data_IF_469266346405
#
_entry.id   IF_469266346405
#
_cell.length_a   1.000
_cell.length_b   1.000
_cell.length_c   1.000
_cell.angle_alpha   90.00
_cell.angle_beta   90.00
_cell.angle_gamma   90.00
#
_symmetry.space_group_name_H-M   'P 1'
#
loop_
_entity.id
_entity.type
_entity.pdbx_description
1 polymer ?
#
# COMPACT_ATOMS: atom_id res chain seq x y z
N UNK A 1 -29.01 51.35 10.05
CA UNK A 1 -27.63 50.74 10.15
C UNK A 1 -27.76 49.35 9.62
N UNK A 2 -27.52 49.20 8.37
CA UNK A 2 -27.68 47.96 7.26
C UNK A 2 -26.48 47.36 7.70
N UNK A 3 -26.04 46.26 7.99
CA UNK A 3 -24.98 45.09 8.23
C UNK A 3 -24.92 44.23 6.81
N UNK A 4 -23.65 44.85 6.71
CA UNK A 4 -22.90 44.42 5.49
C UNK A 4 -22.82 42.31 5.08
N UNK A 5 -23.41 42.17 4.82
CA UNK A 5 -23.40 40.51 4.40
C UNK A 5 -22.58 40.41 3.35
N UNK A 6 -21.17 40.08 4.21
CA UNK A 6 -20.07 39.48 3.31
C UNK A 6 -20.32 37.95 2.68
N UNK A 7 -20.67 38.08 1.50
CA UNK A 7 -20.69 36.84 0.50
C UNK A 7 -19.05 36.33 0.82
N UNK A 8 -18.98 35.36 1.82
CA UNK A 8 -17.73 34.60 1.42
C UNK A 8 -17.96 33.06 0.28
N UNK A 9 -17.93 33.97 -1.11
CA UNK A 9 -17.61 32.97 -1.97
C UNK A 9 -16.28 32.60 -1.93
N UNK A 10 -16.14 31.55 -1.18
CA UNK A 10 -14.94 30.92 -1.02
C UNK A 10 -14.82 30.06 -2.86
N UNK A 11 -13.64 30.43 -3.56
CA UNK A 11 -13.30 30.35 -4.79
C UNK A 11 -13.20 28.74 -4.51
N UNK A 12 -14.29 27.72 -5.19
CA UNK A 12 -14.51 26.15 -4.99
C UNK A 12 -13.15 26.00 -6.55
N UNK A 13 -11.76 25.74 -5.68
CA UNK A 13 -10.94 25.33 -6.36
C UNK A 13 -11.39 24.10 -6.96
N UNK A 14 -10.70 23.77 -8.55
CA UNK A 14 -11.34 22.71 -8.96
C UNK A 14 -10.52 21.54 -8.36
N UNK A 15 -10.42 20.81 -8.27
CA UNK A 15 -9.26 19.58 -7.95
C UNK A 15 -9.16 19.21 -9.23
N UNK A 16 -7.62 19.27 -9.19
CA UNK A 16 -6.59 18.95 -10.50
C UNK A 16 -6.24 17.57 -10.56
N UNK A 17 -6.60 16.98 -11.46
CA UNK A 17 -6.39 15.98 -12.14
C UNK A 17 -5.57 15.76 -13.41
N UNK A 18 -4.75 14.30 -13.15
CA UNK A 18 -3.35 13.71 -14.40
C UNK A 18 -4.44 12.79 -14.34
N UNK A 19 -4.04 12.47 -15.77
CA UNK A 19 -4.49 11.32 -16.36
C UNK A 19 -3.54 10.41 -16.89
N UNK A 20 -3.14 9.08 -16.83
CA UNK A 20 -1.80 8.20 -17.73
C UNK A 20 -2.88 7.18 -17.99
N UNK A 21 -2.77 7.55 -19.59
CA UNK A 21 -3.88 6.10 -20.11
C UNK A 21 -3.55 6.39 -21.51
N UNK A 22 -3.06 5.13 -22.33
CA UNK A 22 -2.52 5.00 -23.41
C UNK A 22 -3.14 4.99 -24.44
N UNK A 23 -4.74 4.61 -24.54
CA UNK A 23 -5.49 4.53 -25.27
C UNK A 23 -5.85 6.04 -25.57
N UNK A 24 -6.18 6.89 -26.43
CA UNK A 24 -5.99 8.05 -26.67
C UNK A 24 -7.54 8.94 -26.69
N UNK A 25 -8.64 7.50 -27.36
CA UNK A 25 -9.94 7.54 -26.84
C UNK A 25 -10.95 7.80 -25.49
N UNK A 26 -10.14 6.96 -24.89
CA UNK A 26 -10.02 6.78 -23.42
C UNK A 26 -9.79 7.90 -22.81
N UNK A 27 -8.67 8.31 -22.92
CA UNK A 27 -7.90 9.18 -22.14
C UNK A 27 -8.91 10.79 -22.60
N UNK A 28 -8.71 11.21 -24.02
CA UNK A 28 -9.58 11.90 -24.43
C UNK A 28 -11.58 12.23 -23.89
N UNK A 29 -11.89 10.94 -23.70
CA UNK A 29 -12.78 10.79 -23.06
C UNK A 29 -13.33 11.16 -21.49
N UNK A 30 -12.29 10.49 -20.45
CA UNK A 30 -11.87 11.10 -19.63
C UNK A 30 -11.74 11.87 -19.25
N UNK A 31 -10.52 12.78 -20.52
CA UNK A 31 -10.38 14.49 -20.01
C UNK A 31 -11.80 14.97 -20.15
N UNK A 32 -12.81 15.05 -21.15
CA UNK A 32 -13.72 15.51 -21.53
C UNK A 32 -14.44 15.40 -20.28
N UNK A 33 -14.54 14.09 -19.72
CA UNK A 33 -15.97 14.05 -18.26
C UNK A 33 -15.68 14.77 -17.18
N UNK A 34 -14.11 14.65 -17.00
CA UNK A 34 -13.50 15.26 -15.84
C UNK A 34 -13.82 17.24 -15.89
N UNK A 35 -13.08 17.71 -17.39
CA UNK A 35 -13.35 19.37 -17.60
C UNK A 35 -14.95 19.57 -17.35
N UNK A 36 -15.74 18.72 -18.86
CA UNK A 36 -17.03 18.94 -18.10
C UNK A 36 -17.72 19.30 -16.83
N UNK A 37 -17.62 18.60 -15.82
CA UNK A 37 -17.81 18.68 -14.93
C UNK A 37 -17.50 19.84 -13.78
N UNK A 38 -18.41 20.61 -13.13
CA UNK A 38 -18.17 21.88 -12.12
C UNK A 38 -17.32 21.17 -10.56
N UNK A 39 -15.92 21.99 -10.83
CA UNK A 39 -15.08 21.58 -9.35
C UNK A 39 -14.43 20.41 -9.77
N UNK A 40 -13.76 20.24 -10.77
CA UNK A 40 -12.96 19.31 -11.42
C UNK A 40 -12.37 19.99 -12.40
N UNK A 41 -10.63 19.70 -13.01
CA UNK A 41 -10.09 20.07 -14.39
C UNK A 41 -8.96 19.21 -13.93
N UNK A 42 -9.29 18.41 -15.11
CA UNK A 42 -7.80 17.81 -15.76
C UNK A 42 -6.87 18.49 -16.31
N UNK A 43 -5.57 18.79 -15.66
CA UNK A 43 -4.66 19.47 -16.21
C UNK A 43 -3.44 18.87 -16.91
N UNK A 44 -3.74 17.47 -17.11
CA UNK A 44 -2.42 16.89 -18.13
C UNK A 44 -3.21 15.72 -18.44
N UNK A 45 -3.01 15.15 -19.51
CA UNK A 45 -3.46 13.86 -20.06
C UNK A 45 -2.38 12.88 -20.65
N UNK A 46 -1.69 11.83 -20.64
CA UNK A 46 -0.15 11.26 -20.59
C UNK A 46 -0.61 9.79 -21.52
N UNK A 47 0.45 9.38 -22.23
CA UNK A 47 -0.26 8.24 -23.20
C UNK A 47 1.11 7.24 -22.67
N UNK A 48 1.67 7.73 -22.13
CA UNK A 48 2.84 6.75 -21.22
C UNK A 48 3.66 7.45 -20.15
N UNK A 49 3.91 6.63 -19.17
CA UNK A 49 4.27 6.65 -17.45
C UNK A 49 5.61 7.68 -17.65
N UNK A 50 6.54 7.04 -18.43
CA UNK A 50 7.91 8.00 -18.71
C UNK A 50 7.38 9.12 -18.69
N UNK A 51 6.43 9.53 -19.89
CA UNK A 51 6.07 11.02 -19.95
C UNK A 51 5.56 11.76 -19.08
N UNK A 52 4.89 11.06 -17.90
CA UNK A 52 3.74 11.82 -16.83
C UNK A 52 4.70 11.64 -15.87
N UNK A 53 5.87 11.44 -15.51
CA UNK A 53 6.81 11.18 -14.74
C UNK A 53 7.97 12.15 -14.64
N UNK A 54 7.83 12.73 -16.25
CA UNK A 54 9.36 13.96 -16.09
C UNK A 54 8.00 15.07 -16.27
N UNK A 55 7.06 15.26 -16.29
CA UNK A 55 6.54 16.50 -16.03
C UNK A 55 5.13 16.64 -14.90
N UNK A 56 4.78 15.68 -14.30
CA UNK A 56 3.72 15.67 -13.34
C UNK A 56 4.42 16.59 -12.11
N UNK A 57 5.33 17.17 -11.77
CA UNK A 57 5.77 18.05 -10.83
C UNK A 57 5.12 19.57 -11.02
N UNK A 58 5.20 19.71 -12.42
CA UNK A 58 4.97 21.01 -12.93
C UNK A 58 3.02 21.20 -12.71
N UNK A 59 2.74 20.36 -13.24
CA UNK A 59 1.15 19.88 -13.40
C UNK A 59 0.54 20.10 -11.91
N UNK A 60 1.29 20.13 -10.88
CA UNK A 60 0.91 20.07 -9.50
C UNK A 60 -0.91 19.34 -9.42
N UNK A 61 -0.63 18.36 -9.42
CA UNK A 61 -2.33 17.24 -9.48
C UNK A 61 -2.72 17.43 -8.17
N UNK A 62 -3.81 17.50 -7.51
CA UNK A 62 -4.57 17.21 -6.15
C UNK A 62 -4.52 15.23 -6.61
N UNK A 63 -4.90 15.03 -7.48
CA UNK A 63 -5.05 13.09 -7.73
C UNK A 63 -4.86 13.12 -9.09
N UNK A 64 -3.93 11.33 -9.36
CA UNK A 64 -3.67 11.01 -10.42
C UNK A 64 -4.88 9.88 -10.62
N UNK A 65 -5.38 9.51 -11.61
CA UNK A 65 -5.27 8.71 -12.58
C UNK A 65 -5.17 7.69 -13.50
N UNK A 66 -4.68 6.65 -13.37
CA UNK A 66 -3.38 5.54 -14.07
C UNK A 66 -4.20 4.72 -14.35
N UNK A 67 -3.99 3.93 -15.79
CA UNK A 67 -3.93 2.88 -16.01
C UNK A 67 -2.93 1.91 -16.01
N UNK A 68 -3.23 0.61 -15.45
CA UNK A 68 -2.11 -0.03 -15.09
C UNK A 68 -1.21 -1.00 -16.51
N UNK A 69 -2.05 -1.26 -17.66
CA UNK A 69 -1.62 -1.81 -18.92
C UNK A 69 -1.16 -1.19 -19.98
N UNK A 70 0.24 0.34 -19.10
CA UNK A 70 0.65 1.03 -19.83
C UNK A 70 1.68 0.31 -20.42
N UNK A 71 2.23 1.10 -22.03
CA UNK A 71 3.29 0.44 -22.84
C UNK A 71 4.45 1.05 -22.26
N UNK A 72 5.90 0.45 -21.85
CA UNK A 72 6.85 0.28 -21.64
C UNK A 72 6.90 0.49 -20.28
N UNK A 73 6.95 1.36 -18.74
CA UNK A 73 6.79 1.32 -17.53
C UNK A 73 5.02 1.01 -17.28
N UNK A 74 4.91 0.06 -17.22
CA UNK A 74 3.97 -0.58 -16.37
C UNK A 74 3.06 0.41 -15.25
N UNK A 75 1.75 0.71 -15.23
CA UNK A 75 1.31 1.55 -14.20
C UNK A 75 1.82 1.09 -12.45
N UNK A 76 1.79 0.38 -12.59
CA UNK A 76 2.26 -0.69 -11.19
C UNK A 76 3.48 -0.07 -10.75
N UNK A 77 4.44 -0.30 -11.56
CA UNK A 77 5.64 0.39 -11.26
C UNK A 77 6.27 1.52 -11.45
N UNK A 78 4.93 2.47 -12.35
CA UNK A 78 4.30 3.90 -12.17
C UNK A 78 3.72 4.53 -10.90
N UNK A 79 3.36 3.82 -10.33
CA UNK A 79 3.13 4.46 -8.79
C UNK A 79 3.63 4.28 -7.98
N UNK A 80 4.97 3.40 -7.78
CA UNK A 80 6.08 3.50 -6.96
C UNK A 80 7.07 4.78 -7.16
N UNK A 81 7.20 5.17 -8.47
CA UNK A 81 8.20 6.55 -8.81
C UNK A 81 7.12 7.86 -8.46
N UNK A 82 5.96 7.14 -8.60
CA UNK A 82 5.00 8.57 -8.45
C UNK A 82 4.99 8.92 -6.47
N UNK A 83 5.02 7.90 -6.12
CA UNK A 83 5.13 7.77 -4.39
C UNK A 83 6.39 8.52 -3.85
N UNK A 84 7.71 8.20 -5.07
CA UNK A 84 9.01 8.34 -4.75
C UNK A 84 8.48 10.15 -4.49
N UNK A 85 7.99 10.92 -5.45
CA UNK A 85 7.73 12.28 -5.97
C UNK A 85 6.73 13.06 -5.00
N UNK A 86 5.59 12.24 -5.13
CA UNK A 86 4.34 12.61 -4.25
C UNK A 86 4.25 11.20 -2.80
N UNK A 87 4.79 11.58 -2.20
CA UNK A 87 4.43 10.66 -0.96
C UNK A 87 2.92 10.26 -0.71
N UNK A 88 1.98 11.74 -0.53
CA UNK A 88 0.89 11.44 -0.21
C UNK A 88 -0.33 11.47 -1.47
N UNK A 89 0.25 11.95 -2.41
CA UNK A 89 -0.89 11.92 -3.47
C UNK A 89 -1.72 10.85 -3.61
N UNK A 90 -3.57 11.49 -3.73
CA UNK A 90 -4.61 10.48 -4.09
C UNK A 90 -4.21 9.54 -5.43
N UNK A 91 -3.67 8.55 -5.89
CA UNK A 91 -3.37 7.79 -7.17
C UNK A 91 -4.85 6.65 -7.20
N UNK A 92 -5.37 6.66 -8.09
CA UNK A 92 -6.44 5.65 -8.90
C UNK A 92 -6.05 4.95 -9.81
N UNK A 93 -5.99 3.56 -9.85
CA UNK A 93 -5.71 2.56 -10.95
C UNK A 93 -7.32 2.96 -11.22
N UNK A 94 -6.88 2.43 -12.80
CA UNK A 94 -8.76 2.82 -13.62
C UNK A 94 -7.87 1.33 -14.31
N UNK A 95 -8.50 0.69 -14.55
CA UNK A 95 -7.73 -0.67 -15.53
C UNK A 95 -8.88 -1.74 -16.12
N UNK A 96 -8.57 -2.34 -16.61
CA UNK A 96 -9.57 -3.78 -17.74
C UNK A 96 -9.25 -4.83 -16.85
N UNK A 97 -8.11 -4.60 -15.76
CA UNK A 97 -7.28 -5.78 -14.97
C UNK A 97 -8.05 -6.31 -13.66
N UNK A 98 -8.73 -7.43 -13.26
CA UNK A 98 -9.44 -7.65 -11.61
C UNK A 98 -9.33 -8.97 -11.49
N UNK A 99 -7.58 -9.27 -11.80
CA UNK A 99 -6.98 -10.23 -10.85
C UNK A 99 -6.30 -10.24 -9.48
N UNK A 100 -6.43 -10.67 -8.79
CA UNK A 100 -6.04 -10.85 -7.38
C UNK A 100 -4.20 -10.34 -7.19
N UNK A 101 -3.39 -10.37 -8.34
CA UNK A 101 -2.24 -10.13 -8.47
C UNK A 101 -2.59 -8.76 -8.87
N UNK A 102 -2.74 -8.37 -9.89
CA UNK A 102 -2.57 -6.85 -10.24
C UNK A 102 -2.95 -5.87 -8.97
N UNK A 103 -4.28 -6.46 -8.53
CA UNK A 103 -5.09 -5.57 -7.60
C UNK A 103 -3.96 -5.21 -6.36
N UNK A 104 -3.25 -6.67 -5.30
CA UNK A 104 -2.73 -6.48 -4.72
C UNK A 104 -0.83 -5.86 -4.86
N UNK A 105 -1.01 -6.04 -6.19
CA UNK A 105 0.33 -5.24 -6.36
C UNK A 105 0.15 -3.71 -6.31
N UNK A 106 -0.65 -3.53 -7.00
CA UNK A 106 -1.09 -1.79 -7.34
C UNK A 106 -1.61 -1.36 -5.67
N UNK A 107 -2.48 -1.99 -5.01
CA UNK A 107 -2.73 -1.67 -3.77
C UNK A 107 -1.40 -0.96 -2.61
N UNK A 108 -0.29 -2.52 -2.84
CA UNK A 108 1.28 -2.64 -2.08
C UNK A 108 1.67 -1.53 -2.33
N UNK A 109 2.27 -1.17 -3.63
CA UNK A 109 2.80 0.28 -4.23
C UNK A 109 2.35 1.14 -4.09
N UNK A 110 1.59 1.56 -3.13
CA UNK A 110 0.56 2.79 -2.95
C UNK A 110 -0.81 3.37 -3.67
N UNK A 111 -1.20 2.52 -4.43
CA UNK A 111 -2.85 3.14 -5.26
C UNK A 111 -3.76 3.11 -3.91
N UNK A 112 -4.23 4.61 -4.09
CA UNK A 112 -5.74 4.51 -2.76
C UNK A 112 -6.53 3.98 -3.12
N UNK A 113 -6.93 4.38 -4.87
CA UNK A 113 -8.00 3.43 -4.74
C UNK A 113 -8.13 2.44 -6.10
N UNK A 114 -9.00 1.77 -6.61
CA UNK A 114 -9.01 0.73 -7.70
C UNK A 114 -10.02 0.67 -8.37
N UNK A 115 -10.42 1.30 -9.65
CA UNK A 115 -11.37 1.22 -10.36
C UNK A 115 -11.54 -0.21 -11.50
N UNK A 116 -12.65 -0.14 -12.04
CA UNK A 116 -12.96 -0.46 -13.80
C UNK A 116 -13.06 -0.01 -14.73
N UNK A 117 -12.24 0.02 -15.82
CA UNK A 117 -12.95 0.86 -16.85
C UNK A 117 -14.09 1.03 -16.92
N UNK A 118 -14.76 -0.13 -16.50
CA UNK A 118 -16.23 -0.13 -16.68
C UNK A 118 -17.28 0.67 -15.86
N UNK A 119 -16.30 1.41 -14.81
CA UNK A 119 -16.98 2.36 -13.97
C UNK A 119 -17.58 2.89 -14.48
N UNK A 120 -19.18 3.63 -13.79
CA UNK A 120 -19.84 4.57 -14.58
C UNK A 120 -19.07 5.87 -13.91
N UNK A 121 -19.44 6.98 -15.42
CA UNK A 121 -18.58 8.25 -14.82
C UNK A 121 -19.23 8.95 -13.75
N UNK A 122 -19.89 9.03 -13.22
CA UNK A 122 -20.67 9.51 -12.05
C UNK A 122 -19.65 8.97 -10.56
N UNK A 123 -19.82 8.04 -10.95
CA UNK A 123 -18.78 6.98 -9.45
C UNK A 123 -17.46 7.21 -10.01
N UNK A 124 -16.78 7.45 -11.04
CA UNK A 124 -15.16 7.71 -11.32
C UNK A 124 -15.47 9.07 -10.27
N UNK A 125 -16.13 10.36 -10.96
CA UNK A 125 -16.01 11.55 -10.53
C UNK A 125 -16.07 11.43 -8.44
N UNK A 126 -17.06 10.54 -8.34
CA UNK A 126 -17.45 10.78 -6.67
C UNK A 126 -15.77 10.14 -6.35
N UNK A 127 -15.26 8.85 -6.62
CA UNK A 127 -13.85 8.19 -6.43
C UNK A 127 -12.42 8.89 -6.30
N UNK A 128 -12.86 10.16 -7.15
CA UNK A 128 -12.01 11.07 -7.31
C UNK A 128 -11.81 11.89 -6.06
N UNK A 129 -12.83 12.60 -5.63
CA UNK A 129 -13.93 13.19 -4.33
C UNK A 129 -12.85 12.71 -3.34
N UNK A 130 -13.73 11.18 -2.90
CA UNK A 130 -13.17 10.19 -2.02
C UNK A 130 -12.13 10.27 -1.32
N UNK A 131 -11.26 10.00 -2.60
CA UNK A 131 -9.40 9.93 -2.93
C UNK A 131 -8.78 10.88 -1.96
N UNK A 132 -9.22 11.64 -2.66
CA UNK A 132 -8.87 13.56 -2.04
C UNK A 132 -9.02 13.78 -0.68
N UNK A 133 -10.53 13.02 -0.05
CA UNK A 133 -10.84 13.59 1.45
C UNK A 133 -10.30 12.03 2.18
N UNK A 134 -8.99 11.48 1.84
CA UNK A 134 -8.48 9.88 2.13
C UNK A 134 -9.12 9.32 2.41
N UNK A 135 -10.21 8.41 1.74
CA UNK A 135 -10.72 7.18 1.39
C UNK A 135 -10.07 6.53 0.49
N UNK A 136 -10.63 5.31 0.38
CA UNK A 136 -10.10 4.38 -0.65
C UNK A 136 -11.15 3.68 -1.63
N UNK A 137 -11.30 4.33 -2.92
CA UNK A 137 -12.55 4.09 -3.42
C UNK A 137 -12.56 2.77 -4.30
N UNK A 138 -13.19 2.07 -4.27
CA UNK A 138 -12.80 0.88 -4.69
C UNK A 138 -14.46 0.13 -5.48
N UNK A 139 -14.15 -0.45 -6.76
CA UNK A 139 -15.27 -1.04 -6.57
C UNK A 139 -16.22 -2.49 -6.22
N UNK A 140 -17.47 -2.69 -6.17
CA UNK A 140 -17.69 -3.75 -5.20
C UNK A 140 -16.87 -5.29 -5.52
N UNK A 141 -16.99 -5.43 -6.54
CA UNK A 141 -16.40 -6.72 -6.92
C UNK A 141 -14.60 -6.68 -6.45
N UNK A 142 -13.90 -5.33 -6.38
CA UNK A 142 -13.08 -5.36 -6.44
C UNK A 142 -12.80 -5.32 -5.01
N UNK A 143 -13.42 -4.01 -4.05
CA UNK A 143 -13.60 -4.58 -2.40
C UNK A 143 -13.55 -6.17 -1.77
N UNK A 144 -14.77 -7.02 -2.70
CA UNK A 144 -14.56 -7.81 -2.06
C UNK A 144 -13.19 -9.14 -2.34
N UNK A 145 -12.67 -8.93 -3.47
CA UNK A 145 -11.52 -9.61 -3.83
C UNK A 145 -10.36 -9.40 -2.75
N UNK A 146 -10.69 -7.56 -2.36
CA UNK A 146 -9.13 -7.33 -1.51
C UNK A 146 -9.51 -8.09 -0.12
N UNK A 147 -10.93 -8.01 0.08
CA UNK A 147 -11.11 -8.70 1.55
C UNK A 147 -10.60 -10.20 1.53
N UNK A 148 -11.02 -10.68 0.37
CA UNK A 148 -10.45 -12.47 0.00
C UNK A 148 -8.97 -12.54 -0.01
N UNK A 149 -8.80 -11.66 -0.14
CA UNK A 149 -6.66 -11.40 -0.30
C UNK A 149 -6.48 -11.65 1.19
N UNK A 150 -6.83 -10.29 1.86
CA UNK A 150 -6.50 -10.00 3.40
C UNK A 150 -6.82 -11.69 4.08
N UNK A 151 -8.10 -11.98 4.09
CA UNK A 151 -8.29 -13.98 4.32
C UNK A 151 -7.10 -14.57 4.00
N UNK A 152 -6.67 -14.61 3.20
CA UNK A 152 -5.34 -15.69 2.38
C UNK A 152 -4.31 -15.07 3.55
N UNK A 153 -3.80 -13.98 3.37
CA UNK A 153 -3.03 -13.58 4.40
C UNK A 153 -3.24 -12.97 5.65
N UNK A 154 -4.37 -14.19 6.06
CA UNK A 154 -4.17 -14.06 7.56
C UNK A 154 -2.45 -14.47 7.89
N UNK A 155 -1.84 -13.65 8.87
CA UNK A 155 -0.90 -13.99 9.43
C UNK A 155 -1.22 -15.17 10.12
N UNK A 156 -0.30 -16.46 10.02
CA UNK A 156 -0.55 -17.55 10.64
C UNK A 156 -0.75 -17.44 12.13
N UNK A 157 -2.64 -17.92 12.42
CA UNK A 157 -2.73 -17.75 14.38
C UNK A 157 -1.65 -17.96 15.04
N UNK A 158 -0.41 -17.42 15.10
CA UNK A 158 0.82 -18.20 15.79
C UNK A 158 1.47 -18.46 14.33
N UNK A 159 2.81 -17.36 13.93
CA UNK A 159 3.44 -18.05 12.85
C UNK A 159 4.36 -19.37 13.82
N UNK A 160 3.83 -20.76 13.60
CA UNK A 160 4.62 -22.09 14.04
C UNK A 160 5.69 -21.82 13.45
N UNK A 161 6.60 -21.41 14.34
CA UNK A 161 8.20 -21.27 13.78
C UNK A 161 8.83 -22.14 14.22
N UNK A 162 7.95 -23.68 14.55
CA UNK A 162 8.45 -25.17 14.89
C UNK A 162 9.45 -25.05 15.47
N UNK A 163 9.86 -24.48 16.44
CA UNK A 163 10.76 -24.11 17.80
C UNK A 163 10.40 -26.01 18.28
N UNK A 164 11.78 -26.56 18.13
CA UNK A 164 11.41 -27.76 19.02
C UNK A 164 11.31 -27.15 20.35
N UNK A 165 11.03 -28.34 21.66
CA UNK A 165 11.27 -28.04 22.61
C UNK A 165 12.55 -27.80 23.35
N UNK A 166 13.30 -27.90 22.97
CA UNK A 166 14.54 -27.20 23.80
C UNK A 166 14.97 -25.95 22.89
N UNK A 167 14.22 -25.96 21.83
CA UNK A 167 14.43 -24.25 21.58
C UNK A 167 13.60 -23.40 22.14
N UNK A 168 12.63 -23.98 22.36
CA UNK A 168 11.48 -23.28 23.11
C UNK A 168 11.65 -23.06 24.54
N UNK A 169 12.66 -23.66 25.02
CA UNK A 169 12.82 -23.81 26.69
C UNK A 169 14.25 -22.85 26.54
N UNK A 170 14.84 -22.37 25.74
CA UNK A 170 16.10 -21.61 25.60
C UNK A 170 15.37 -20.38 25.37
N UNK A 171 14.49 -19.95 24.22
CA UNK A 171 14.31 -18.81 23.86
C UNK A 171 13.31 -18.36 25.20
N UNK A 172 12.94 -19.30 26.44
CA UNK A 172 12.00 -18.48 27.37
C UNK A 172 13.59 -18.11 28.56
N UNK A 173 14.29 -18.80 28.46
CA UNK A 173 15.31 -18.33 29.36
C UNK A 173 16.16 -17.16 28.98
N UNK A 174 16.35 -17.25 27.59
CA UNK A 174 16.90 -15.87 26.91
C UNK A 174 15.69 -14.88 27.50
N UNK A 175 14.55 -14.82 27.15
CA UNK A 175 13.88 -13.73 27.87
C UNK A 175 13.65 -13.25 29.10
N UNK A 176 14.03 -14.07 29.74
CA UNK A 176 14.02 -13.75 31.39
C UNK A 176 15.65 -13.60 31.61
N UNK A 177 15.94 -12.91 30.26
CA UNK A 177 17.49 -12.30 30.75
C UNK A 177 18.67 -13.24 31.14
N UNK A 178 18.31 -14.65 30.64
CA UNK A 178 19.94 -15.55 30.87
C UNK A 178 20.65 -15.12 29.84
N UNK A 179 21.62 -15.91 30.02
CA UNK A 179 23.00 -15.30 29.00
C UNK A 179 23.20 -17.19 28.92
N UNK A 180 25.05 -17.16 27.50
CA UNK A 180 24.54 -18.27 27.27
C UNK A 180 25.20 -19.71 28.29
N UNK A 181 25.87 -19.03 29.10
CA UNK A 181 26.35 -19.99 29.99
C UNK A 181 25.82 -20.44 31.59
N UNK A 182 24.87 -19.47 31.69
CA UNK A 182 23.33 -20.05 32.77
C UNK A 182 22.24 -20.53 31.70
N UNK A 183 21.72 -20.05 30.97
CA UNK A 183 20.89 -20.99 30.01
C UNK A 183 21.31 -22.64 29.86
N UNK A 184 22.68 -22.59 29.50
CA UNK A 184 23.58 -24.05 29.29
C UNK A 184 23.66 -25.20 31.00
N UNK A 185 23.84 -24.22 31.84
CA UNK A 185 23.54 -25.00 33.56
C UNK A 185 21.88 -25.16 33.75
N UNK A 186 20.93 -24.26 33.27
CA UNK A 186 19.75 -24.46 33.58
C UNK A 186 18.84 -25.48 32.58
N UNK A 187 19.62 -25.67 31.63
CA UNK A 187 19.06 -27.07 30.49
C UNK A 187 19.70 -28.24 30.93
N UNK A 188 21.05 -28.12 31.07
CA UNK A 188 22.08 -29.50 31.72
C UNK A 188 22.38 -29.74 30.35
N UNK A 189 22.88 -28.77 29.64
CA UNK A 189 23.61 -29.07 28.34
C UNK A 189 24.97 -28.25 27.97
N UNK A 190 25.90 -28.69 27.27
CA UNK A 190 27.30 -27.51 26.88
C UNK A 190 26.71 -26.16 26.39
N UNK A 191 27.63 -25.31 26.94
CA UNK A 191 27.09 -23.86 26.17
C UNK A 191 27.21 -23.68 24.74
N UNK A 192 28.43 -25.02 24.16
CA UNK A 192 28.12 -25.24 22.67
C UNK A 192 26.35 -25.48 21.82
N UNK A 193 26.18 -26.83 22.81
CA UNK A 193 24.94 -26.80 22.22
C UNK A 193 24.08 -26.08 22.61
N UNK A 194 23.79 -24.95 23.41
CA UNK A 194 22.84 -23.93 23.68
C UNK A 194 23.45 -22.72 21.97
N UNK A 195 24.58 -22.61 21.77
CA UNK A 195 25.18 -22.25 20.61
C UNK A 195 24.54 -22.56 19.62
N UNK A 196 24.26 -23.84 19.31
CA UNK A 196 23.86 -24.62 17.92
C UNK A 196 22.38 -24.26 18.07
N UNK A 197 21.47 -24.10 19.31
CA UNK A 197 20.08 -23.89 19.66
C UNK A 197 19.98 -22.60 19.20
N UNK A 198 20.57 -21.69 19.76
CA UNK A 198 20.69 -20.19 19.40
C UNK A 198 20.19 -19.61 17.88
N UNK A 199 21.28 -20.57 16.72
CA UNK A 199 22.01 -20.47 15.43
C UNK A 199 20.39 -20.78 15.25
N UNK A 200 19.71 -22.09 15.53
CA UNK A 200 18.80 -22.47 14.67
C UNK A 200 17.20 -22.03 14.74
N UNK A 201 17.01 -21.07 16.15
CA UNK A 201 16.22 -19.97 16.70
C UNK A 201 16.34 -19.10 15.72
N UNK A 202 17.42 -18.33 15.74
CA UNK A 202 17.67 -17.17 14.55
C UNK A 202 17.24 -17.30 13.55
N UNK A 203 17.64 -18.30 13.08
CA UNK A 203 17.16 -19.01 11.55
C UNK A 203 15.25 -18.92 11.42
N UNK A 204 15.16 -19.94 12.29
CA UNK A 204 13.66 -20.33 12.45
C UNK A 204 13.03 -18.68 12.68
N UNK A 205 13.22 -17.86 13.23
CA UNK A 205 12.45 -16.64 13.33
C UNK A 205 13.40 -15.68 12.63
N UNK A 206 14.27 -15.95 11.42
CA UNK A 206 14.56 -14.73 10.67
C UNK A 206 14.89 -13.68 11.01
N UNK A 207 15.88 -13.84 12.55
CA UNK A 207 17.01 -12.69 13.17
C UNK A 207 18.06 -12.80 12.99
N UNK A 208 19.01 -12.01 13.26
CA UNK A 208 20.64 -11.60 13.42
C UNK A 208 20.85 -11.55 14.73
N UNK A 209 20.39 -11.52 15.74
CA UNK A 209 20.51 -11.51 17.44
C UNK A 209 19.68 -11.94 18.71
N UNK A 210 20.41 -11.79 19.58
CA UNK A 210 19.57 -12.15 20.74
C UNK A 210 18.56 -11.36 21.41
N UNK A 211 18.84 -10.08 21.03
CA UNK A 211 17.88 -8.78 20.81
C UNK A 211 16.74 -9.09 20.43
N UNK A 212 17.39 -8.98 19.19
CA UNK A 212 16.00 -9.47 18.20
C UNK A 212 15.03 -10.71 17.89
N UNK A 213 15.75 -11.45 18.71
CA UNK A 213 14.79 -12.72 18.95
C UNK A 213 13.75 -12.91 20.07
N UNK A 214 14.49 -11.79 21.00
CA UNK A 214 13.80 -12.42 22.31
C UNK A 214 12.89 -11.00 21.84
N UNK A 215 12.84 -10.11 21.47
CA UNK A 215 11.67 -8.86 20.93
C UNK A 215 10.79 -9.47 20.05
N UNK A 216 10.83 -10.20 18.90
CA UNK A 216 10.22 -10.89 18.10
C UNK A 216 9.25 -11.83 19.46
N UNK A 217 10.15 -12.99 19.95
CA UNK A 217 9.25 -13.70 20.28
C UNK A 217 7.87 -12.98 21.50
N UNK A 218 8.61 -11.78 22.34
CA UNK A 218 8.02 -11.08 23.06
C UNK A 218 6.51 -10.30 22.06
N UNK A 219 6.77 -10.25 21.43
CA UNK A 219 5.70 -9.24 20.32
C UNK A 219 4.65 -10.54 19.49
N UNK A 220 5.22 -11.06 19.43
CA UNK A 220 4.49 -12.18 18.75
C UNK A 220 3.76 -13.34 19.32
N UNK A 221 3.96 -13.13 20.90
CA UNK A 221 3.69 -14.51 22.01
C UNK A 221 4.19 -15.74 21.16
N UNK A 222 5.10 -15.97 20.48
CA UNK A 222 5.76 -17.27 20.41
C UNK A 222 6.19 -18.52 21.67
N UNK A 223 6.08 -17.73 23.07
CA UNK A 223 6.29 -18.59 24.23
C UNK A 223 5.81 -17.90 25.07
#
# INVERSE_FOLDING_TARGET
MIAAIKNYQTAVSNLRVVIIEDLREIREGLTALINGTAGFKCVAGYGMMETALARIENDQPDAILTDLGLPGMSGTEGIIKIREIFPEIPIIALTIYDNDTEIFNALCNGANGYLLKNTPPARLLEALREAVDGGSPMSPTIAARVVKLFRTFRPPESAEYYLTPQETELLKLLIEGHHKKTAAREMGISVHTVSFHMKNIYSKLQVHSKTEAVAKALREKIV
#
